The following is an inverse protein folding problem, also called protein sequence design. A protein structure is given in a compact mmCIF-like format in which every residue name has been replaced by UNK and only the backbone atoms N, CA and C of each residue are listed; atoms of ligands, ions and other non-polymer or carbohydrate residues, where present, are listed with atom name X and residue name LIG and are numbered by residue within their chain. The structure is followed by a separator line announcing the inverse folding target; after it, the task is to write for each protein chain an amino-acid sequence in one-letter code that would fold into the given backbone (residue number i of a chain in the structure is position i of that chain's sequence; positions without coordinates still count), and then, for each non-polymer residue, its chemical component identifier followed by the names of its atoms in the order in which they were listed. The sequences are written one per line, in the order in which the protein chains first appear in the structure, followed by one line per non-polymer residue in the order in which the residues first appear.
data_IF_197322307048
#
_entry.id   IF_197322307048
#
_cell.length_a   1.000
_cell.length_b   1.000
_cell.length_c   1.000
_cell.angle_alpha   90.00
_cell.angle_beta   90.00
_cell.angle_gamma   90.00
#
_symmetry.space_group_name_H-M   'P 1'
#
loop_
_entity.id
_entity.type
_entity.pdbx_description
1 polymer ?
#
# COMPACT_ATOMS: atom_id res chain seq x y z
N UNK A 1 13.87 -4.61 -5.34
CA UNK A 1 14.58 -4.31 -4.14
C UNK A 1 14.03 -2.94 -3.51
N UNK A 2 13.58 -3.19 -2.22
CA UNK A 2 12.80 -2.18 -1.79
C UNK A 2 13.87 -1.74 0.01
N UNK A 3 13.93 -0.17 -0.21
CA UNK A 3 14.36 0.37 0.57
C UNK A 3 13.16 0.68 1.98
N UNK A 4 13.43 0.51 3.33
CA UNK A 4 12.87 0.72 4.44
C UNK A 4 13.59 1.53 5.40
N UNK A 5 13.05 2.85 5.82
CA UNK A 5 13.59 3.24 7.45
C UNK A 5 12.54 3.27 8.17
N UNK A 6 12.88 2.79 9.92
CA UNK A 6 11.88 2.62 10.71
C UNK A 6 12.58 4.16 11.65
N UNK A 7 11.84 4.62 12.30
CA UNK A 7 11.83 5.52 13.31
C UNK A 7 12.15 4.39 14.53
N UNK A 8 13.05 5.21 15.77
CA UNK A 8 13.27 4.65 16.46
C UNK A 8 12.60 4.55 17.82
N UNK A 9 11.61 5.62 17.88
CA UNK A 9 10.85 6.29 18.41
C UNK A 9 9.50 7.08 17.64
N UNK A 10 7.95 6.07 17.81
CA UNK A 10 6.88 6.13 17.35
C UNK A 10 6.57 5.46 15.93
N UNK A 11 5.61 5.18 15.37
CA UNK A 11 5.13 4.55 14.25
C UNK A 11 5.71 4.69 13.05
N UNK A 12 6.77 5.54 12.93
CA UNK A 12 6.93 5.95 11.40
C UNK A 12 7.70 5.27 11.04
N UNK A 13 7.79 4.80 9.45
CA UNK A 13 8.19 3.80 8.99
C UNK A 13 8.14 3.97 7.65
N UNK A 14 9.19 4.18 6.67
CA UNK A 14 8.36 4.63 4.93
C UNK A 14 9.19 3.37 4.03
N UNK A 15 8.67 3.08 2.91
CA UNK A 15 9.28 2.13 2.04
C UNK A 15 9.60 2.97 1.04
N UNK A 16 10.27 2.40 -0.13
CA UNK A 16 10.05 2.83 -0.86
C UNK A 16 11.33 1.84 -2.19
N UNK A 17 10.81 1.53 -3.43
CA UNK A 17 11.97 0.88 -3.99
C UNK A 17 13.01 2.21 -4.64
N UNK A 18 12.90 3.67 -4.61
CA UNK A 18 13.42 4.25 -4.75
C UNK A 18 14.85 4.24 -3.62
N UNK A 19 16.21 4.56 -3.46
CA UNK A 19 16.59 4.84 -2.40
C UNK A 19 16.35 6.41 -2.26
N UNK A 20 16.61 7.04 -3.14
CA UNK A 20 16.93 8.65 -3.02
C UNK A 20 15.16 9.25 -2.43
N UNK A 21 14.47 8.93 -2.90
CA UNK A 21 13.02 9.04 -2.40
C UNK A 21 12.83 8.53 -1.10
N UNK A 22 13.03 7.56 -0.24
CA UNK A 22 13.26 6.99 0.98
C UNK A 22 13.89 8.30 1.67
N UNK A 23 15.35 8.15 1.14
CA UNK A 23 16.11 8.74 1.85
C UNK A 23 15.85 10.69 2.42
N UNK A 24 15.01 11.27 1.33
CA UNK A 24 14.37 12.35 1.10
C UNK A 24 13.21 12.62 1.89
N UNK A 25 12.13 11.71 2.15
CA UNK A 25 11.25 11.41 2.67
C UNK A 25 11.61 11.52 4.52
N UNK A 26 12.86 10.56 4.84
CA UNK A 26 13.40 10.70 5.99
C UNK A 26 13.68 11.76 6.70
N UNK A 27 14.71 12.52 5.86
CA UNK A 27 15.27 14.05 5.88
C UNK A 27 14.25 14.87 6.51
N UNK A 28 13.09 15.03 5.91
CA UNK A 28 11.96 15.60 5.96
C UNK A 28 11.22 15.25 7.07
N UNK A 29 11.31 13.70 7.72
CA UNK A 29 10.22 13.53 8.81
C UNK A 29 11.53 13.88 9.83
N UNK A 30 12.72 13.91 9.85
CA UNK A 30 13.93 14.18 10.79
C UNK A 30 13.67 15.52 11.61
N UNK A 31 13.85 16.58 10.17
CA UNK A 31 13.82 17.71 10.42
C UNK A 31 12.33 18.34 10.68
N UNK A 32 11.38 17.75 10.17
CA UNK A 32 10.00 18.81 10.96
C UNK A 32 10.00 18.31 12.40
N UNK A 33 10.62 16.96 13.03
CA UNK A 33 10.80 16.80 14.13
C UNK A 33 11.80 18.11 15.32
N UNK A 34 12.36 18.47 14.27
CA UNK A 34 13.65 19.01 15.08
C UNK A 34 13.61 20.62 14.36
N UNK A 35 12.31 20.56 14.39
CA UNK A 35 12.64 22.38 13.63
C UNK A 35 12.72 23.23 14.77
N UNK A 36 12.83 23.13 16.08
CA UNK A 36 13.06 23.75 16.96
C UNK A 36 14.16 24.15 16.96
N UNK A 37 14.73 23.42 16.36
CA UNK A 37 16.65 23.68 16.32
C UNK A 37 17.04 24.73 15.04
N UNK A 38 15.91 24.94 14.22
CA UNK A 38 15.90 26.01 13.28
C UNK A 38 15.80 27.60 13.94
N UNK A 39 16.96 28.15 14.27
CA UNK A 39 16.86 29.60 14.38
C UNK A 39 16.91 30.47 13.74
N UNK A 40 16.54 32.29 13.52
CA UNK A 40 16.13 33.29 12.48
C UNK A 40 17.39 34.16 13.09
N UNK A 41 17.99 34.87 12.65
CA UNK A 41 18.77 35.66 13.33
C UNK A 41 19.18 36.94 11.68
N UNK A 42 18.14 37.81 12.46
CA UNK A 42 18.19 38.88 11.24
C UNK A 42 17.73 38.44 9.53
N UNK A 43 18.56 38.04 8.77
CA UNK A 43 18.24 37.91 7.41
C UNK A 43 18.77 36.43 7.45
N UNK A 44 19.55 35.54 8.22
CA UNK A 44 20.35 34.27 8.01
C UNK A 44 19.32 33.36 8.53
N UNK A 45 18.74 32.54 8.54
CA UNK A 45 18.60 30.79 8.58
C UNK A 45 19.86 30.09 9.63
N UNK A 46 19.94 29.67 10.90
CA UNK A 46 21.05 29.10 11.39
C UNK A 46 20.25 27.50 11.94
N UNK A 47 20.83 26.89 12.42
CA UNK A 47 20.41 25.46 13.38
C UNK A 47 21.69 24.93 13.47
N UNK A 48 21.17 24.13 14.63
CA UNK A 48 22.32 23.56 16.01
C UNK A 48 21.55 21.94 15.58
N UNK A 49 22.67 21.19 15.51
CA UNK A 49 22.54 19.69 15.71
C UNK A 49 21.97 19.23 17.09
N UNK A 50 21.40 18.49 16.88
CA UNK A 50 20.44 17.85 18.41
C UNK A 50 21.81 16.75 18.91
N UNK A 51 22.75 16.19 17.75
CA UNK A 51 22.98 14.64 18.03
C UNK A 51 24.96 14.95 18.13
N UNK A 52 25.59 16.54 17.94
CA UNK A 52 26.29 16.65 17.97
C UNK A 52 26.50 18.08 18.21
N UNK A 53 27.96 18.94 18.68
CA UNK A 53 28.16 19.89 18.52
C UNK A 53 28.31 20.99 17.24
N UNK A 54 27.70 20.11 16.29
CA UNK A 54 27.52 20.96 14.71
C UNK A 54 26.52 22.04 15.01
N UNK A 55 26.80 23.41 14.42
CA UNK A 55 26.22 24.42 14.04
C UNK A 55 26.72 25.07 12.53
N UNK A 56 25.73 25.57 12.38
CA UNK A 56 25.80 26.40 10.65
C UNK A 56 24.23 26.99 10.24
N UNK A 57 24.97 28.37 9.43
CA UNK A 57 24.02 29.53 9.27
C UNK A 57 24.14 29.56 7.88
N UNK A 58 22.98 30.20 7.10
CA UNK A 58 23.23 30.66 5.88
C UNK A 58 22.07 31.84 5.49
N UNK A 59 22.50 32.66 4.51
CA UNK A 59 21.61 33.38 3.94
C UNK A 59 20.15 33.52 3.52
N UNK A 60 20.46 32.01 2.57
CA UNK A 60 19.44 31.14 1.84
C UNK A 60 18.55 30.16 2.58
N UNK A 61 17.36 30.45 2.90
CA UNK A 61 16.46 29.60 3.82
C UNK A 61 16.47 28.06 3.32
N UNK A 62 16.78 27.76 2.31
CA UNK A 62 16.75 26.71 1.40
C UNK A 62 17.57 26.20 1.52
N UNK A 63 19.04 26.63 1.09
CA UNK A 63 20.14 26.28 1.85
C UNK A 63 20.49 25.33 3.06
N UNK A 64 20.09 26.28 3.89
CA UNK A 64 19.92 26.11 5.28
C UNK A 64 19.06 24.72 6.30
N UNK A 65 18.19 24.82 5.18
CA UNK A 65 17.14 23.67 5.43
C UNK A 65 17.76 22.53 4.96
N UNK A 66 18.66 22.69 3.86
CA UNK A 66 19.19 21.85 2.73
C UNK A 66 20.20 20.83 3.95
N UNK A 67 20.90 21.82 4.27
CA UNK A 67 22.18 21.03 4.88
C UNK A 67 21.53 20.52 6.20
N UNK A 68 20.67 21.28 6.93
CA UNK A 68 20.32 20.94 8.22
C UNK A 68 19.00 19.46 7.84
N UNK A 69 19.07 19.28 6.89
CA UNK A 69 18.28 18.26 6.66
C UNK A 69 19.56 16.61 6.54
N UNK A 70 20.26 17.29 5.56
CA UNK A 70 21.29 16.03 5.56
C UNK A 70 22.21 15.74 6.47
N UNK A 71 22.39 16.78 7.16
CA UNK A 71 23.31 17.01 8.60
C UNK A 71 22.41 15.88 9.45
N UNK A 72 21.26 15.79 9.71
CA UNK A 72 20.89 15.30 11.14
C UNK A 72 20.57 13.11 10.23
N UNK A 73 20.19 13.76 8.81
CA UNK A 73 19.99 12.43 8.54
C UNK A 73 21.41 11.65 8.51
N UNK A 74 22.67 12.39 8.86
CA UNK A 74 23.83 11.54 8.41
C UNK A 74 24.15 10.36 9.47
N UNK A 75 23.11 11.09 10.63
CA UNK A 75 23.15 10.83 12.38
C UNK A 75 22.08 9.54 12.55
N UNK A 76 21.24 9.22 11.16
CA UNK A 76 20.30 8.13 10.97
C UNK A 76 20.40 7.57 10.01
N UNK A 77 21.79 7.74 8.84
CA UNK A 77 21.92 6.99 7.93
C UNK A 77 21.77 5.11 8.19
N UNK A 78 22.55 4.79 9.06
CA UNK A 78 22.79 3.70 9.62
C UNK A 78 21.16 2.88 9.71
N UNK A 79 20.41 3.27 9.86
CA UNK A 79 18.97 3.13 10.21
C UNK A 79 17.73 2.48 8.59
N UNK A 80 18.53 2.64 7.59
CA UNK A 80 18.44 2.71 5.89
C UNK A 80 18.53 1.06 5.72
N UNK A 81 17.46 0.54 5.34
CA UNK A 81 17.62 -0.83 5.16
C UNK A 81 17.25 -1.15 3.75
N UNK A 82 17.95 -2.29 2.94
CA UNK A 82 17.69 -2.48 1.96
C UNK A 82 17.36 -4.39 1.42
N UNK A 83 16.56 -4.08 0.83
CA UNK A 83 15.91 -6.04 0.43
C UNK A 83 14.65 -6.25 1.35
N UNK A 84 14.25 -5.13 1.64
CA UNK A 84 12.53 -5.37 3.03
C UNK A 84 11.35 -4.60 2.20
N UNK A 85 10.12 -5.68 2.38
CA UNK A 85 8.96 -5.42 1.62
C UNK A 85 8.15 -4.97 2.87
N UNK A 86 7.08 -4.55 2.80
CA UNK A 86 6.16 -3.49 3.69
C UNK A 86 5.91 -5.20 4.13
N UNK A 87 5.12 -6.37 3.11
CA UNK A 87 4.43 -7.09 4.05
C UNK A 87 5.82 -7.84 4.82
N UNK A 88 6.41 -8.08 5.06
CA UNK A 88 7.92 -8.52 6.02
C UNK A 88 7.23 -8.27 7.42
N UNK A 89 6.43 -6.77 8.07
CA UNK A 89 5.98 -6.69 8.90
C UNK A 89 4.82 -7.19 9.38
N UNK A 90 4.34 -8.32 8.82
CA UNK A 90 2.89 -9.13 8.82
C UNK A 90 4.02 -10.49 8.46
N UNK A 91 4.61 -10.59 8.40
CA UNK A 91 5.69 -12.16 8.26
C UNK A 91 5.07 -12.67 6.82
N UNK A 92 4.38 -12.08 5.85
CA UNK A 92 4.08 -12.14 4.11
C UNK A 92 2.68 -12.74 4.17
N UNK A 93 1.62 -12.99 5.55
CA UNK A 93 0.35 -13.24 5.74
C UNK A 93 -0.35 -11.90 5.96
N UNK A 94 -1.72 -12.08 5.58
CA UNK A 94 -2.64 -11.42 7.07
C UNK A 94 -3.39 -9.34 6.18
N UNK A 95 -3.59 -9.03 6.24
CA UNK A 95 -4.74 -7.79 5.87
C UNK A 95 -4.38 -6.61 6.18
N UNK A 96 -4.18 -5.73 5.00
CA UNK A 96 -3.09 -4.70 4.68
C UNK A 96 -4.10 -3.31 4.35
N UNK A 97 -4.33 -2.72 5.12
CA UNK A 97 -5.09 -1.46 4.56
C UNK A 97 -4.27 -0.25 3.98
N UNK A 98 -4.61 -0.24 2.57
CA UNK A 98 -3.76 0.68 1.87
C UNK A 98 -4.62 1.97 1.52
N UNK A 99 -3.83 3.01 2.05
CA UNK A 99 -4.63 4.32 2.33
C UNK A 99 -4.39 5.27 0.85
N UNK A 100 -5.10 5.09 -0.13
CA UNK A 100 -4.84 5.83 -1.27
C UNK A 100 -6.12 5.67 -2.11
N UNK A 101 -6.70 6.93 -3.21
CA UNK A 101 -7.54 6.85 -3.79
C UNK A 101 -7.18 5.21 -4.98
N UNK A 102 -7.99 4.83 -5.12
CA UNK A 102 -8.43 3.95 -6.10
C UNK A 102 -6.83 3.94 -7.80
N UNK A 103 -7.39 5.00 -7.90
CA UNK A 103 -6.95 5.05 -9.44
C UNK A 103 -5.16 6.28 -9.29
N UNK A 104 -5.03 5.96 -8.66
CA UNK A 104 -3.42 6.56 -7.84
C UNK A 104 -2.38 6.04 -8.64
N UNK A 105 -1.29 6.79 -8.21
CA UNK A 105 0.14 6.13 -9.25
C UNK A 105 0.59 5.29 -7.72
N UNK A 106 0.45 6.05 -6.64
CA UNK A 106 0.42 5.56 -5.17
C UNK A 106 -0.63 4.04 -5.23
N UNK A 107 -1.78 4.15 -5.26
CA UNK A 107 -2.42 2.61 -5.33
C UNK A 107 -1.98 1.55 -6.66
N UNK A 108 -1.72 2.02 -7.59
CA UNK A 108 -0.85 1.17 -8.43
C UNK A 108 0.27 0.29 -7.93
N UNK A 109 1.13 1.24 -7.49
CA UNK A 109 2.43 1.20 -6.86
C UNK A 109 2.17 -0.10 -5.60
N UNK A 110 1.57 0.02 -5.24
CA UNK A 110 1.12 -1.19 -3.81
C UNK A 110 0.73 -2.18 -4.45
N UNK A 111 -0.49 -2.18 -5.53
CA UNK A 111 -0.57 -2.91 -6.35
C UNK A 111 0.43 -4.31 -6.66
N UNK A 112 1.08 -3.70 -7.71
CA UNK A 112 2.66 -3.99 -7.91
C UNK A 112 3.21 -4.84 -6.92
N UNK A 113 3.26 -3.97 -5.92
CA UNK A 113 4.32 -4.35 -4.66
C UNK A 113 3.54 -5.65 -3.98
N UNK A 114 2.50 -5.70 -3.76
CA UNK A 114 1.49 -6.79 -3.01
C UNK A 114 1.21 -8.22 -4.04
N UNK A 115 0.82 -7.86 -5.25
CA UNK A 115 0.94 -8.83 -5.92
C UNK A 115 1.71 -9.33 -6.38
N UNK A 116 2.92 -9.14 -6.61
CA UNK A 116 3.73 -9.30 -7.34
C UNK A 116 4.86 -10.94 -6.21
N UNK A 117 4.53 -11.24 -5.12
CA UNK A 117 4.84 -12.26 -4.37
C UNK A 117 3.89 -13.72 -4.30
N UNK A 118 2.59 -13.04 -5.07
CA UNK A 118 1.42 -14.02 -5.20
C UNK A 118 2.09 -15.21 -6.46
N UNK A 119 1.90 -16.73 -6.58
CA UNK A 119 1.62 -17.55 -7.45
C UNK A 119 0.25 -17.20 -7.87
N UNK A 120 -0.80 -17.53 -7.15
CA UNK A 120 -1.90 -16.81 -7.33
C UNK A 120 -2.80 -15.48 -7.08
N UNK A 121 -3.26 -14.98 -7.59
CA UNK A 121 -3.42 -13.34 -7.80
C UNK A 121 -5.30 -13.50 -7.81
N UNK A 122 -5.76 -12.97 -6.60
CA UNK A 122 -7.39 -12.92 -6.63
C UNK A 122 -7.64 -11.11 -6.65
N UNK A 123 -8.30 -10.72 -7.23
CA UNK A 123 -8.62 -9.18 -7.62
C UNK A 123 -10.00 -8.81 -7.36
N UNK A 124 -10.82 -8.35 -6.62
CA UNK A 124 -12.12 -8.16 -6.26
C UNK A 124 -11.89 -6.04 -7.11
N UNK A 125 -12.84 -5.82 -7.76
CA UNK A 125 -12.62 -4.89 -8.76
C UNK A 125 -13.84 -4.49 -9.72
N UNK A 126 -13.84 -3.10 -9.80
CA UNK A 126 -14.61 -2.40 -11.17
C UNK A 126 -14.31 -2.07 -12.23
N UNK A 127 -13.05 -2.21 -12.40
CA UNK A 127 -12.14 -2.03 -13.25
C UNK A 127 -11.24 -2.99 -13.91
N UNK A 128 -11.60 -4.45 -14.18
CA UNK A 128 -10.40 -5.42 -14.74
C UNK A 128 -9.40 -5.06 -15.92
N UNK A 129 -10.38 -4.38 -17.11
CA UNK A 129 -9.30 -3.99 -17.94
C UNK A 129 -8.39 -3.13 -17.69
N UNK A 130 -7.80 -2.49 -16.26
CA UNK A 130 -7.07 -1.21 -16.05
C UNK A 130 -6.06 -2.17 -14.85
N UNK A 131 -6.97 -3.33 -14.66
CA UNK A 131 -6.15 -4.26 -13.70
C UNK A 131 -5.12 -5.15 -14.69
N UNK A 132 -5.27 -5.65 -15.79
CA UNK A 132 -4.80 -6.45 -16.56
C UNK A 132 -4.00 -5.63 -17.25
N UNK A 133 -3.84 -4.73 -17.71
CA UNK A 133 -3.09 -3.56 -18.44
C UNK A 133 -1.58 -3.35 -17.17
N UNK A 134 -2.15 -2.55 -16.07
CA UNK A 134 -0.91 -2.94 -14.96
C UNK A 134 -0.44 -3.94 -14.62
N UNK A 135 -1.20 -4.92 -14.45
CA UNK A 135 0.13 -6.29 -13.90
C UNK A 135 1.00 -6.55 -15.24
N UNK A 136 0.37 -6.66 -16.99
CA UNK A 136 1.00 -6.95 -17.48
C UNK A 136 2.21 -5.57 -17.94
N UNK A 137 2.34 -4.54 -17.49
CA UNK A 137 2.99 -3.65 -17.98
C UNK A 137 4.18 -3.31 -16.76
N UNK A 138 3.72 -3.78 -15.54
CA UNK A 138 5.05 -3.72 -14.68
C UNK A 138 5.22 -5.22 -13.74
N UNK A 139 4.74 -6.06 -14.03
CA UNK A 139 5.15 -7.50 -13.39
C UNK A 139 6.13 -7.90 -14.27
N UNK A 140 7.34 -8.21 -13.91
CA UNK A 140 7.97 -9.44 -14.73
C UNK A 140 8.11 -10.00 -15.34
N UNK A 141 7.11 -10.80 -14.18
CA UNK A 141 6.56 -12.39 -15.02
C UNK A 141 4.64 -12.52 -14.20
N UNK A 142 4.24 -13.00 -15.12
CA UNK A 142 2.85 -12.84 -14.96
C UNK A 142 2.79 -14.14 -13.80
N UNK A 143 1.41 -14.04 -13.05
CA UNK A 143 1.10 -14.91 -11.93
C UNK A 143 1.26 -16.20 -12.50
N UNK A 144 0.92 -17.43 -11.76
CA UNK A 144 0.62 -18.22 -12.57
C UNK A 144 -0.83 -18.65 -12.86
N UNK A 145 -1.27 -17.80 -11.60
CA UNK A 145 -3.05 -18.15 -12.12
C UNK A 145 -3.40 -16.69 -11.44
N UNK A 146 -4.28 -15.88 -12.54
CA UNK A 146 -5.44 -14.78 -11.84
C UNK A 146 -6.53 -14.88 -12.22
N UNK A 147 -7.26 -14.69 -10.78
CA UNK A 147 -9.06 -14.74 -11.22
C UNK A 147 -8.69 -12.74 -10.46
N UNK A 148 -10.16 -12.59 -11.99
CA UNK A 148 -11.08 -11.41 -11.32
C UNK A 148 -12.22 -11.25 -11.31
N UNK A 149 -12.15 -10.63 -10.09
CA UNK A 149 -14.18 -10.75 -9.43
C UNK A 149 -14.57 -9.52 -9.90
N UNK A 150 -15.59 -9.26 -10.67
CA UNK A 150 -16.23 -8.20 -10.93
C UNK A 150 -17.69 -7.92 -11.08
N UNK A 151 -18.20 -6.70 -10.73
CA UNK A 151 -19.80 -6.57 -12.01
C UNK A 151 -20.10 -6.38 -12.76
N UNK A 152 -18.86 -5.34 -14.16
CA UNK A 152 -18.77 -5.09 -15.08
C UNK A 152 -19.02 -5.92 -15.78
N UNK A 153 -20.17 -5.47 -16.60
CA UNK A 153 -20.46 -6.59 -17.82
C UNK A 153 -19.68 -6.74 -19.14
N UNK A 154 -19.31 -5.68 -19.44
CA UNK A 154 -17.66 -5.90 -20.12
C UNK A 154 -16.36 -5.88 -19.81
N UNK A 155 -16.01 -6.92 -19.15
CA UNK A 155 -14.87 -6.41 -17.59
C UNK A 155 -13.59 -5.96 -18.73
N UNK A 156 -13.33 -6.84 -19.94
CA UNK A 156 -12.11 -6.81 -20.88
C UNK A 156 -12.52 -5.24 -21.97
N UNK A 157 -13.08 -4.72 -22.01
CA UNK A 157 -14.00 -3.79 -22.74
C UNK A 157 -12.06 -2.30 -22.40
N UNK A 158 -11.79 -2.25 -24.01
CA UNK A 158 -10.40 -1.51 -24.33
C UNK A 158 -9.05 -2.31 -24.37
N UNK A 159 -9.33 -3.61 -23.85
CA UNK A 159 -8.18 -4.44 -24.01
C UNK A 159 -8.15 -5.21 -25.14
N UNK A 160 -6.89 -5.40 -26.36
CA UNK A 160 -6.77 -5.96 -27.39
C UNK A 160 -7.02 -7.34 -27.70
N UNK A 161 -7.27 -8.41 -28.51
CA UNK A 161 -7.04 -9.71 -28.14
C UNK A 161 -5.92 -10.23 -28.11
N UNK A 162 -4.62 -9.67 -28.72
CA UNK A 162 -3.52 -9.63 -28.63
C UNK A 162 -3.24 -9.62 -26.83
N UNK A 163 -3.61 -8.53 -26.37
CA UNK A 163 -3.09 -8.48 -25.13
C UNK A 163 -3.54 -9.86 -23.88
N UNK A 164 -4.48 -10.57 -24.65
CA UNK A 164 -5.08 -11.54 -23.94
C UNK A 164 -4.53 -12.63 -23.84
N UNK A 165 -3.99 -12.91 -25.34
CA UNK A 165 -3.16 -13.94 -25.41
C UNK A 165 -2.05 -14.81 -24.34
N UNK A 166 -2.05 -15.71 -24.40
CA UNK A 166 -1.41 -16.77 -23.38
C UNK A 166 -1.08 -16.08 -22.13
N UNK A 167 -2.05 -14.96 -21.07
CA UNK A 167 -2.39 -14.85 -19.84
C UNK A 167 -3.25 -15.90 -19.27
N UNK A 168 -2.77 -16.36 -18.03
CA UNK A 168 -3.64 -17.19 -17.18
C UNK A 168 -4.52 -16.46 -16.00
N UNK A 169 -5.77 -16.14 -17.07
CA UNK A 169 -6.82 -14.90 -16.41
C UNK A 169 -8.36 -15.61 -16.70
N UNK A 170 -8.80 -15.74 -15.79
CA UNK A 170 -10.37 -16.02 -15.10
C UNK A 170 -11.28 -15.16 -14.72
N UNK A 171 -12.48 -14.49 -15.03
CA UNK A 171 -13.18 -13.28 -14.94
C UNK A 171 -14.49 -14.26 -14.52
N UNK A 172 -14.45 -14.20 -12.98
CA UNK A 172 -15.94 -14.05 -12.32
C UNK A 172 -16.71 -13.25 -11.95
N UNK A 173 -18.03 -13.25 -12.99
CA UNK A 173 -19.15 -11.91 -13.39
C UNK A 173 -19.46 -12.24 -11.79
N UNK A 174 -19.82 -11.39 -11.00
CA UNK A 174 -20.70 -11.14 -9.66
C UNK A 174 -21.93 -10.28 -10.44
N UNK A 175 -23.17 -10.81 -9.86
CA UNK A 175 -24.14 -10.14 -9.81
C UNK A 175 -24.60 -8.90 -9.01
N UNK A 176 -24.92 -8.09 -9.68
CA UNK A 176 -25.03 -6.81 -9.05
C UNK A 176 -26.06 -6.53 -7.66
N UNK A 177 -26.97 -7.72 -7.53
CA UNK A 177 -27.77 -7.96 -6.50
C UNK A 177 -27.53 -8.03 -5.50
N UNK A 178 -25.78 -9.25 -5.68
CA UNK A 178 -25.53 -9.88 -4.82
C UNK A 178 -25.21 -9.32 -2.78
N UNK A 179 -25.33 -9.54 -2.34
CA UNK A 179 -25.03 -9.03 -0.72
C UNK A 179 -23.81 -9.55 -0.30
N UNK A 180 -23.02 -9.16 0.75
CA UNK A 180 -21.85 -8.88 1.09
C UNK A 180 -21.79 -10.66 1.70
N UNK A 181 -22.59 -11.20 2.26
CA UNK A 181 -22.28 -13.26 2.65
C UNK A 181 -22.18 -13.34 1.15
N UNK A 182 -23.01 -13.06 0.60
CA UNK A 182 -22.67 -14.15 -1.52
C UNK A 182 -21.79 -13.68 -1.74
N UNK A 183 -20.82 -12.77 -2.08
CA UNK A 183 -19.46 -12.17 -2.26
C UNK A 183 -18.63 -13.09 -1.17
N UNK A 184 -18.82 -12.72 0.44
CA UNK A 184 -17.70 -13.56 1.08
C UNK A 184 -17.81 -14.78 0.43
N UNK A 185 -18.99 -15.70 -0.17
CA UNK A 185 -18.71 -17.06 -0.14
C UNK A 185 -18.35 -17.34 -1.42
N UNK A 186 -18.08 -16.56 -2.65
CA UNK A 186 -17.90 -16.45 -4.06
C UNK A 186 -16.48 -16.03 -3.76
N UNK A 187 -15.88 -15.56 -2.92
CA UNK A 187 -14.62 -15.29 -2.77
C UNK A 187 -13.77 -16.57 -2.15
N UNK A 188 -14.64 -16.87 -1.27
CA UNK A 188 -13.90 -18.70 -0.43
C UNK A 188 -13.68 -19.55 -1.47
N UNK A 189 -14.59 -19.52 -2.44
CA UNK A 189 -14.69 -20.84 -2.89
C UNK A 189 -14.04 -20.34 -3.99
N UNK A 190 -13.38 -19.48 -4.86
CA UNK A 190 -12.25 -19.33 -5.29
C UNK A 190 -10.76 -19.17 -4.76
N UNK A 191 -10.91 -19.18 -3.42
CA UNK A 191 -10.10 -19.18 -2.83
C UNK A 191 -9.23 -20.94 -2.30
N UNK A 192 -10.50 -21.25 -2.45
CA UNK A 192 -10.10 -22.88 -1.81
C UNK A 192 -9.91 -23.80 -3.00
N UNK A 193 -10.28 -23.23 -4.54
CA UNK A 193 -10.06 -24.12 -5.56
C UNK A 193 -8.72 -23.53 -5.72
N UNK A 194 -8.44 -22.60 -5.64
CA UNK A 194 -6.68 -22.50 -5.83
C UNK A 194 -5.90 -22.84 -4.76
N UNK A 195 -6.30 -23.30 -3.58
CA UNK A 195 -5.26 -23.68 -2.17
C UNK A 195 -4.78 -24.93 -3.12
N UNK A 196 -2.87 -24.63 -2.84
CA UNK A 196 -2.20 -25.87 -2.66
C UNK A 196 -1.21 -25.29 -2.05
N UNK A 197 -0.70 -26.93 -1.35
CA UNK A 197 0.91 -26.93 -0.25
C UNK A 197 1.65 -26.05 -1.36
N UNK A 198 2.34 -24.95 0.15
CA UNK A 198 3.34 -24.05 -1.21
C UNK A 198 2.98 -23.04 -1.91
N UNK A 199 1.87 -23.07 -2.51
CA UNK A 199 1.09 -21.80 -3.31
C UNK A 199 0.52 -20.61 -2.52
N UNK A 200 1.48 -19.59 -3.00
CA UNK A 200 1.29 -18.03 -2.55
C UNK A 200 -0.10 -17.43 -2.67
N UNK A 201 -0.78 -16.81 -2.26
CA UNK A 201 -2.25 -16.19 -2.77
C UNK A 201 -2.19 -14.43 -2.37
N UNK A 202 -2.06 -14.05 -3.27
CA UNK A 202 -2.06 -12.53 -3.12
C UNK A 202 -3.46 -11.85 -3.66
N UNK A 203 -3.93 -11.44 -2.43
CA UNK A 203 -5.32 -11.05 -2.71
C UNK A 203 -5.57 -9.40 -2.70
N UNK A 204 -6.35 -8.70 -3.92
CA UNK A 204 -6.39 -7.56 -3.90
C UNK A 204 -8.25 -6.93 -3.51
N UNK A 205 -8.60 -6.23 -2.98
CA UNK A 205 -9.84 -5.70 -2.76
C UNK A 205 -9.87 -4.14 -2.78
N UNK A 206 -10.46 -4.20 -4.19
CA UNK A 206 -10.03 -2.19 -4.62
C UNK A 206 -11.61 -1.76 -4.56
N UNK A 207 -12.82 -1.95 -4.13
CA UNK A 207 -14.15 -1.31 -3.92
C UNK A 207 -14.39 -1.36 -2.82
N UNK A 208 -13.83 -1.02 -1.57
CA UNK A 208 -14.12 -1.14 -0.26
C UNK A 208 -14.89 0.41 0.09
N UNK A 209 -14.18 1.38 -0.26
CA UNK A 209 -14.29 3.13 -0.74
C UNK A 209 -15.88 2.81 -0.65
N UNK A 210 -16.21 2.10 -2.15
CA UNK A 210 -17.50 1.81 -2.49
C UNK A 210 -18.94 1.27 -1.84
N UNK A 211 -18.43 0.23 -0.99
CA UNK A 211 -18.98 -0.62 0.10
C UNK A 211 -19.23 0.40 1.23
N UNK A 212 -18.32 0.95 1.54
CA UNK A 212 -18.65 2.04 3.35
C UNK A 212 -19.69 2.39 2.83
N UNK A 213 -19.60 3.22 1.49
CA UNK A 213 -20.65 4.32 0.87
C UNK A 213 -21.88 3.75 1.03
N UNK A 214 -22.16 2.93 0.34
CA UNK A 214 -23.19 2.35 0.29
C UNK A 214 -23.83 1.27 1.57
N UNK A 215 -23.72 0.87 2.09
CA UNK A 215 -23.78 0.31 3.41
C UNK A 215 -23.66 1.02 4.59
N UNK A 216 -24.39 -0.01 5.52
CA UNK A 216 -24.19 0.59 7.45
C UNK A 216 -22.66 0.09 7.62
N UNK A 217 -22.09 0.64 8.13
CA UNK A 217 -20.70 0.32 8.49
C UNK A 217 -20.30 -0.83 9.41
N UNK A 218 -20.98 -1.07 10.51
CA UNK A 218 -21.44 -2.00 11.32
C UNK A 218 -21.32 -3.32 10.13
N UNK A 219 -22.15 -3.31 9.27
CA UNK A 219 -22.78 -4.62 7.93
C UNK A 219 -20.90 -4.70 7.31
N UNK A 220 -20.50 -3.73 7.13
CA UNK A 220 -18.91 -3.37 6.64
C UNK A 220 -18.17 -3.98 7.80
N UNK A 221 -18.22 -3.70 8.77
CA UNK A 221 -17.06 -4.05 9.83
C UNK A 221 -17.16 -6.15 9.77
N UNK A 222 -18.63 -6.48 9.75
CA UNK A 222 -18.43 -7.60 10.10
C UNK A 222 -18.36 -8.56 8.84
N UNK A 223 -18.18 -7.86 7.74
CA UNK A 223 -18.04 -9.06 6.63
C UNK A 223 -16.36 -8.38 6.25
N UNK A 224 -15.67 -7.41 6.39
CA UNK A 224 -14.02 -7.71 6.23
C UNK A 224 -13.96 -8.54 7.71
N UNK A 225 -14.31 -8.36 8.76
CA UNK A 225 -13.58 -9.50 9.62
C UNK A 225 -14.26 -10.99 9.04
N UNK A 226 -14.80 -11.23 8.58
CA UNK A 226 -15.08 -12.68 8.57
C UNK A 226 -14.19 -12.93 7.06
N UNK A 227 -14.20 -12.28 6.03
CA UNK A 227 -13.34 -11.91 5.00
C UNK A 227 -11.50 -12.26 5.61
N UNK A 228 -11.58 -11.64 6.42
CA UNK A 228 -9.90 -11.13 6.73
C UNK A 228 -8.91 -13.00 7.12
N UNK A 229 -10.78 -12.88 8.48
CA UNK A 229 -10.08 -14.43 8.95
C UNK A 229 -10.46 -15.59 7.71
N UNK A 230 -11.51 -15.14 6.70
CA UNK A 230 -10.91 -16.55 5.55
C UNK A 230 -10.10 -16.28 4.73
N UNK A 231 -9.20 -15.19 5.01
CA UNK A 231 -8.18 -15.50 4.09
C UNK A 231 -6.98 -15.55 4.82
N UNK A 232 -6.88 -15.20 6.27
CA UNK A 232 -5.65 -15.62 7.17
C UNK A 232 -5.37 -16.84 6.99
N UNK A 233 -7.09 -18.00 6.93
CA UNK A 233 -7.25 -19.61 7.27
C UNK A 233 -6.39 -20.25 5.48
N UNK A 234 -6.28 -19.69 4.76
CA UNK A 234 -5.79 -19.71 3.31
C UNK A 234 -3.94 -19.12 3.60
N UNK A 235 -3.66 -18.43 4.38
CA UNK A 235 -2.55 -17.93 4.89
C UNK A 235 -2.19 -16.72 3.59
N UNK A 236 -3.34 -16.14 2.89
CA UNK A 236 -3.36 -14.87 1.95
C UNK A 236 -2.72 -13.23 2.12
N UNK A 237 -2.09 -12.95 1.50
CA UNK A 237 -1.60 -12.19 1.39
C UNK A 237 -2.17 -11.05 1.01
N UNK A 238 -3.46 -10.10 1.94
CA UNK A 238 -4.62 -9.21 1.44
C UNK A 238 -4.33 -7.51 1.29
N UNK A 239 -4.77 -7.10 0.37
CA UNK A 239 -4.74 -5.24 0.54
C UNK A 239 -6.04 -5.00 0.25
N UNK A 240 -6.11 -4.20 0.60
CA UNK A 240 -7.35 -3.14 0.85
C UNK A 240 -7.43 -1.72 0.43
N UNK A 241 -7.81 -1.52 -0.80
CA UNK A 241 -7.72 0.19 -0.97
C UNK A 241 -8.99 0.92 -0.47
N UNK A 242 -8.84 1.66 0.55
CA UNK A 242 -9.38 2.97 0.82
C UNK A 242 -9.08 4.30 0.48
N UNK A 243 -10.29 5.35 -0.08
CA UNK A 243 -9.36 6.55 -0.08
C UNK A 243 -9.54 7.10 1.26
N UNK A 244 -8.77 7.11 2.53
CA UNK A 244 -8.33 8.04 3.22
C UNK A 244 -9.11 9.21 3.02
N UNK A 245 -9.13 10.13 2.37
CA UNK A 245 -9.68 11.35 2.64
C UNK A 245 -11.63 11.48 2.28
N UNK A 246 -12.17 10.43 1.84
CA UNK A 246 -13.36 10.25 2.08
C UNK A 246 -13.37 9.48 3.34
N UNK A 247 -13.12 8.84 3.58
CA UNK A 247 -13.68 7.77 4.66
C UNK A 247 -13.12 7.69 6.09
N UNK A 248 -11.91 9.09 6.25
CA UNK A 248 -11.42 9.25 7.76
C UNK A 248 -11.69 8.32 9.04
N UNK A 249 -13.03 8.78 9.57
CA UNK A 249 -14.09 8.37 10.48
C UNK A 249 -14.45 6.84 10.72
N UNK A 250 -14.69 6.26 9.54
CA UNK A 250 -15.02 4.95 9.00
C UNK A 250 -13.84 4.36 9.50
N UNK A 251 -12.78 4.87 9.08
CA UNK A 251 -11.22 3.62 9.12
C UNK A 251 -10.86 3.69 10.38
N UNK A 252 -11.09 4.61 11.28
CA UNK A 252 -11.14 4.57 12.92
C UNK A 252 -11.91 2.92 13.15
N UNK A 253 -12.94 2.77 12.86
CA UNK A 253 -13.71 1.47 13.01
C UNK A 253 -13.91 0.44 12.77
N UNK A 254 -12.73 0.56 11.08
CA UNK A 254 -12.20 -0.79 10.40
C UNK A 254 -11.10 -0.89 10.90
N UNK A 255 -10.22 -0.21 11.10
CA UNK A 255 -8.65 -0.26 11.87
C UNK A 255 -8.56 -1.48 12.90
N UNK A 256 -9.28 -2.24 13.17
CA UNK A 256 -8.69 -2.90 14.21
C UNK A 256 -8.80 -5.02 13.43
N UNK A 257 -9.73 -4.33 12.13
CA UNK A 257 -10.00 -5.55 11.22
C UNK A 257 -8.67 -5.65 10.05
N UNK A 258 -7.87 -4.78 10.26
CA UNK A 258 -6.79 -5.12 9.51
C UNK A 258 -5.38 -5.10 10.29
N UNK A 259 -4.54 -6.09 10.28
CA UNK A 259 -2.72 -6.17 10.86
C UNK A 259 -2.07 -5.10 10.38
N UNK A 260 -2.38 -4.38 8.90
CA UNK A 260 -1.54 -2.93 9.20
C UNK A 260 -1.84 -1.77 8.48
N UNK A 261 -1.67 -0.89 8.43
CA UNK A 261 -2.34 0.24 7.73
C UNK A 261 -1.10 1.06 6.94
N UNK A 262 -1.58 1.13 5.98
CA UNK A 262 -0.14 2.51 4.91
C UNK A 262 -0.71 2.94 4.18
N UNK A 263 -0.38 4.27 4.37
CA UNK A 263 -0.49 5.49 3.46
C UNK A 263 0.43 5.14 1.92
N UNK A 264 -0.01 5.20 0.66
CA UNK A 264 0.60 4.96 -0.44
C UNK A 264 -0.18 6.02 -1.40
N UNK A 265 1.48 6.78 -1.54
CA UNK A 265 1.82 8.20 -2.20
C UNK A 265 3.13 8.09 -3.22
N UNK A 266 2.48 8.45 -4.52
CA UNK A 266 3.68 8.46 -5.20
C UNK A 266 4.39 6.91 -5.15
N UNK A 267 5.76 6.96 -4.97
CA UNK A 267 6.36 5.77 -4.79
C UNK A 267 7.06 5.39 -3.46
N UNK A 268 6.13 6.41 -2.28
CA UNK A 268 6.32 5.60 -0.97
C UNK A 268 5.23 5.19 -0.32
N UNK A 269 5.53 4.41 0.82
CA UNK A 269 4.50 3.60 1.31
C UNK A 269 5.24 3.58 2.54
N UNK A 270 3.91 4.42 3.58
CA UNK A 270 3.99 5.10 4.74
C UNK A 270 3.15 4.46 6.15
N UNK A 271 3.70 4.02 7.07
CA UNK A 271 3.17 4.07 8.14
C UNK A 271 2.77 5.07 9.23
N UNK A 272 1.91 5.91 9.63
CA UNK A 272 1.95 7.26 10.38
C UNK A 272 1.12 7.01 11.71
#
# INVERSE_FOLDING_TARGET
MVYRWRARSGEFTVWSASREETVERVKTYIAKRNQRRLTQEGVMVGWSCPYCDRRNSAHDEHVALETFKQHLFSHKKPLLESGLHVADEINGTGSIAVLSPVASTGANNARVHFLSPGDVVVIVTTDPAARIDLLRSKLSEWPEWTVLLTTKENPLEGLSGVQLMDIPVEIVHLDKQMGLGSLTETISRVLEEQQAPGRKIAFEFDILTELIQKAKLQRIFKFLHLLTARLEDVTALSHFFVNRDRMASSMNVLDPVFDMQIKADGPLFLQE
#
